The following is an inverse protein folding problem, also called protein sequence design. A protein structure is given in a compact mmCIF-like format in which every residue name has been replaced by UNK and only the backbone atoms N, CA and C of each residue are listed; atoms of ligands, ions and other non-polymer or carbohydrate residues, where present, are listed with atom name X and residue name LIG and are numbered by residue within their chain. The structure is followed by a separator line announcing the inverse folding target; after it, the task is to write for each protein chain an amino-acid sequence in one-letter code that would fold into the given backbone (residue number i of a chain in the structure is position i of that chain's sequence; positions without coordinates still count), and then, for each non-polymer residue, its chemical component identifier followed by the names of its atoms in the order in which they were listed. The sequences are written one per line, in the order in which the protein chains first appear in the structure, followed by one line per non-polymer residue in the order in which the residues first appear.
data_IF_795275335688
#
_entry.id   IF_795275335688
#
_cell.length_a   1.000
_cell.length_b   1.000
_cell.length_c   1.000
_cell.angle_alpha   90.00
_cell.angle_beta   90.00
_cell.angle_gamma   90.00
#
_symmetry.space_group_name_H-M   'P 1'
#
loop_
_entity.id
_entity.type
_entity.pdbx_description
1 polymer ?
#
# COMPACT_ATOMS: atom_id res chain seq x y z
N UNK A 1 44.93 -47.15 32.23
CA UNK A 1 45.79 -47.69 30.75
C UNK A 1 44.34 -47.50 29.83
N UNK A 2 44.03 -46.58 29.18
CA UNK A 2 45.21 -46.10 28.06
C UNK A 2 44.23 -44.78 27.53
N UNK A 3 44.52 -43.90 27.74
CA UNK A 3 45.33 -42.72 26.94
C UNK A 3 44.77 -42.30 25.61
N UNK A 4 43.94 -40.79 25.68
CA UNK A 4 44.71 -39.97 24.72
C UNK A 4 44.56 -40.04 23.15
N UNK A 5 43.47 -39.50 22.21
CA UNK A 5 43.78 -38.23 21.90
C UNK A 5 43.18 -37.14 21.26
N UNK A 6 43.39 -35.80 21.36
CA UNK A 6 42.73 -34.40 20.98
C UNK A 6 42.68 -34.55 19.67
N UNK A 7 42.75 -34.20 18.71
CA UNK A 7 42.86 -33.45 17.04
C UNK A 7 42.22 -32.10 17.60
N UNK A 8 43.38 -30.83 17.00
CA UNK A 8 42.63 -29.68 17.02
C UNK A 8 42.97 -29.17 15.42
N UNK A 9 42.27 -28.51 15.24
CA UNK A 9 41.84 -27.89 13.87
C UNK A 9 40.35 -27.36 13.64
N UNK A 10 40.17 -26.38 13.20
CA UNK A 10 41.50 -25.03 12.97
C UNK A 10 40.34 -24.27 12.50
N UNK A 11 40.34 -23.02 12.78
CA UNK A 11 39.32 -21.99 12.58
C UNK A 11 39.93 -21.32 10.99
N UNK A 12 39.12 -21.13 10.04
CA UNK A 12 39.38 -20.27 8.52
C UNK A 12 38.21 -19.28 8.08
N UNK A 13 38.01 -18.36 9.09
CA UNK A 13 36.96 -17.16 8.90
C UNK A 13 37.36 -16.56 7.60
N UNK A 14 36.86 -16.83 6.55
CA UNK A 14 36.94 -15.79 5.15
C UNK A 14 36.02 -15.11 4.85
N UNK A 15 36.21 -13.82 5.47
CA UNK A 15 35.05 -12.40 4.84
C UNK A 15 34.98 -12.08 3.45
N UNK A 16 34.57 -12.34 2.79
CA UNK A 16 34.07 -11.72 1.56
C UNK A 16 33.42 -10.30 1.47
N UNK A 17 34.11 -9.43 1.76
CA UNK A 17 34.22 -7.79 1.79
C UNK A 17 33.65 -7.46 0.29
N UNK A 18 32.00 -7.25 -0.13
CA UNK A 18 32.00 -7.00 -1.59
C UNK A 18 31.97 -5.41 -1.67
N UNK A 19 33.50 -4.67 -2.43
CA UNK A 19 33.24 -3.83 -2.11
C UNK A 19 32.56 -2.91 -3.49
N UNK A 20 31.59 -1.68 -3.02
CA UNK A 20 30.91 -0.95 -3.77
C UNK A 20 31.97 0.16 -4.34
N UNK A 21 31.86 -0.08 -6.10
CA UNK A 21 32.98 0.66 -6.67
C UNK A 21 32.04 1.61 -7.50
N UNK A 22 32.37 3.13 -6.72
CA UNK A 22 32.14 4.19 -6.86
C UNK A 22 32.55 4.91 -8.83
N UNK A 23 31.52 5.45 -9.35
CA UNK A 23 31.70 5.86 -10.60
C UNK A 23 31.81 7.59 -10.32
N UNK A 24 33.08 8.12 -10.44
CA UNK A 24 33.23 9.60 -10.55
C UNK A 24 33.44 10.19 -12.17
N UNK A 25 32.81 10.69 -12.54
CA UNK A 25 33.07 11.74 -13.67
C UNK A 25 32.10 12.61 -14.15
N UNK A 26 32.05 13.86 -14.29
CA UNK A 26 33.06 14.67 -14.64
C UNK A 26 32.89 15.47 -16.07
N UNK A 27 32.12 16.34 -15.88
CA UNK A 27 32.04 17.46 -16.94
C UNK A 27 31.32 18.21 -16.59
N UNK A 28 31.83 19.68 -16.57
CA UNK A 28 32.11 21.07 -16.90
C UNK A 28 30.89 21.54 -18.05
N UNK A 29 30.15 22.46 -18.07
CA UNK A 29 30.37 23.83 -17.27
C UNK A 29 30.05 24.81 -18.29
N UNK A 30 28.77 25.54 -18.22
CA UNK A 30 28.40 27.35 -18.89
C UNK A 30 28.26 27.78 -18.07
N UNK A 31 28.37 28.92 -17.62
CA UNK A 31 28.22 30.45 -17.42
C UNK A 31 26.77 30.78 -17.64
N UNK A 32 26.26 31.38 -16.78
CA UNK A 32 25.31 32.20 -16.57
C UNK A 32 24.47 33.40 -15.74
N UNK A 33 25.41 34.20 -14.97
CA UNK A 33 24.53 35.07 -14.13
C UNK A 33 23.92 36.47 -15.16
N UNK A 34 22.82 36.06 -14.57
CA UNK A 34 22.03 37.38 -14.88
C UNK A 34 20.57 38.09 -14.22
N UNK A 35 20.65 39.01 -12.73
CA UNK A 35 20.19 39.55 -12.26
C UNK A 35 19.56 41.07 -13.09
N UNK A 36 17.98 40.80 -12.68
CA UNK A 36 17.38 42.32 -13.06
C UNK A 36 15.39 42.34 -12.71
N UNK A 37 15.30 42.58 -11.44
CA UNK A 37 14.19 42.94 -11.16
C UNK A 37 12.31 42.87 -12.04
N UNK A 38 11.53 42.56 -11.14
CA UNK A 38 10.34 43.27 -10.90
C UNK A 38 9.67 44.29 -12.16
N UNK A 39 8.74 43.97 -12.92
CA UNK A 39 7.73 44.58 -12.46
C UNK A 39 6.32 44.09 -13.05
N UNK A 40 4.96 44.43 -12.92
CA UNK A 40 3.38 44.11 -13.14
C UNK A 40 2.90 45.66 -13.98
N UNK A 41 2.34 45.86 -14.58
CA UNK A 41 0.66 46.09 -14.30
C UNK A 41 -0.37 45.06 -14.88
N UNK A 42 -1.37 45.75 -14.44
CA UNK A 42 -2.67 44.90 -14.29
C UNK A 42 -3.50 45.40 -15.72
N UNK A 43 -4.36 45.07 -16.30
CA UNK A 43 -5.63 45.00 -17.55
C UNK A 43 -6.58 44.12 -17.46
N UNK A 44 -7.92 44.53 -16.90
CA UNK A 44 -9.03 43.91 -17.05
C UNK A 44 -10.03 45.02 -17.75
N UNK A 45 -10.88 43.99 -18.75
CA UNK A 45 -11.66 44.70 -19.39
C UNK A 45 -13.01 43.56 -19.44
N UNK A 46 -13.77 43.70 -19.05
CA UNK A 46 -15.18 43.09 -18.63
C UNK A 46 -16.07 42.98 -20.14
N UNK A 47 -16.96 41.80 -20.33
CA UNK A 47 -17.90 41.07 -19.99
C UNK A 47 -19.03 40.27 -21.20
N UNK A 48 -20.04 39.88 -21.19
CA UNK A 48 -20.59 38.33 -20.88
C UNK A 48 -21.38 37.92 -22.09
N UNK A 49 -22.50 37.32 -21.56
CA UNK A 49 -22.31 35.66 -21.79
C UNK A 49 -23.00 35.07 -23.50
N UNK A 50 -23.01 33.85 -23.70
CA UNK A 50 -23.76 33.06 -24.57
C UNK A 50 -23.78 31.23 -23.79
N UNK A 51 -25.50 31.47 -23.00
CA UNK A 51 -25.64 30.69 -22.73
C UNK A 51 -26.13 29.51 -24.24
N UNK A 52 -25.96 28.11 -23.91
CA UNK A 52 -26.32 27.07 -25.32
C UNK A 52 -26.78 25.68 -24.34
N UNK A 53 -27.98 25.43 -24.13
CA UNK A 53 -28.66 24.56 -23.26
C UNK A 53 -28.56 23.31 -24.01
N UNK A 54 -27.83 22.27 -23.58
CA UNK A 54 -27.41 20.97 -23.85
C UNK A 54 -28.69 20.16 -23.60
N UNK A 55 -29.59 19.93 -24.16
CA UNK A 55 -30.31 18.96 -23.99
C UNK A 55 -30.32 17.23 -23.57
N UNK A 56 -30.44 16.48 -22.83
CA UNK A 56 -30.39 15.49 -22.55
C UNK A 56 -30.51 14.42 -24.00
N UNK A 57 -29.63 14.11 -24.92
CA UNK A 57 -30.02 12.87 -25.46
C UNK A 57 -29.57 12.01 -24.71
N UNK A 58 -30.59 10.49 -25.10
CA UNK A 58 -29.34 9.33 -24.55
C UNK A 58 -27.98 8.59 -25.40
N UNK A 59 -27.08 8.94 -24.16
CA UNK A 59 -25.91 8.27 -24.60
C UNK A 59 -25.74 6.92 -25.01
N UNK A 60 -25.71 6.52 -26.56
CA UNK A 60 -25.76 5.10 -26.77
C UNK A 60 -24.77 4.44 -26.47
N UNK A 61 -24.38 3.25 -26.11
CA UNK A 61 -23.94 1.94 -25.52
C UNK A 61 -22.42 1.90 -26.00
N UNK A 62 -21.82 2.56 -26.59
CA UNK A 62 -20.61 2.89 -27.10
C UNK A 62 -19.58 3.86 -26.89
N UNK A 63 -19.78 4.68 -25.96
CA UNK A 63 -18.34 5.70 -25.39
C UNK A 63 -18.15 5.33 -23.81
N UNK A 64 -18.44 4.17 -23.37
CA UNK A 64 -18.16 4.48 -22.12
C UNK A 64 -16.65 4.78 -21.66
N UNK A 65 -16.29 5.51 -20.59
CA UNK A 65 -15.02 5.73 -20.19
C UNK A 65 -14.77 4.70 -19.63
N UNK A 66 -13.09 3.86 -19.30
CA UNK A 66 -12.55 2.58 -18.99
C UNK A 66 -13.26 2.69 -17.41
N UNK A 67 -13.39 3.89 -16.31
CA UNK A 67 -13.45 4.04 -15.36
C UNK A 67 -15.11 3.55 -15.47
N UNK A 68 -16.13 3.89 -15.97
CA UNK A 68 -17.52 3.32 -16.50
C UNK A 68 -17.86 1.97 -16.40
N UNK A 69 -16.86 1.50 -17.64
CA UNK A 69 -16.46 0.30 -18.09
C UNK A 69 -16.40 -1.07 -16.66
N UNK A 70 -15.35 -0.72 -16.32
CA UNK A 70 -15.19 -1.26 -14.58
C UNK A 70 -16.54 -1.01 -13.83
N UNK A 71 -16.79 0.14 -13.12
CA UNK A 71 -18.27 0.56 -12.83
C UNK A 71 -19.43 -1.10 -13.17
N UNK A 72 -19.38 -0.71 -14.08
CA UNK A 72 -20.67 -1.65 -14.91
C UNK A 72 -20.32 -3.50 -15.25
N UNK A 73 -19.02 -3.37 -14.92
CA UNK A 73 -18.61 -4.72 -14.90
C UNK A 73 -18.53 -5.25 -13.07
N UNK A 74 -18.96 -4.24 -12.02
CA UNK A 74 -18.72 -4.42 -10.63
C UNK A 74 -20.30 -4.35 -10.87
N UNK A 75 -21.02 -3.73 -11.42
CA UNK A 75 -22.56 -3.49 -11.31
C UNK A 75 -23.33 -4.98 -11.56
N UNK A 76 -22.20 -5.68 -12.61
CA UNK A 76 -22.62 -6.87 -13.27
C UNK A 76 -22.45 -8.50 -12.30
N UNK A 77 -21.82 -7.71 -10.65
CA UNK A 77 -21.12 -8.88 -9.89
C UNK A 77 -20.25 -9.39 -10.45
N UNK A 78 -19.32 -9.88 -11.42
CA UNK A 78 -18.16 -9.95 -11.88
C UNK A 78 -16.78 -9.26 -11.11
N UNK A 79 -17.33 -8.29 -10.34
CA UNK A 79 -16.28 -7.89 -9.81
C UNK A 79 -16.79 -7.41 -8.25
N UNK A 80 -16.04 -7.72 -7.20
CA UNK A 80 -16.37 -6.28 -5.85
C UNK A 80 -16.41 -5.01 -6.14
N UNK A 81 -17.65 -3.90 -6.09
CA UNK A 81 -18.29 -3.01 -5.50
C UNK A 81 -16.81 -2.32 -4.91
N UNK A 82 -15.69 -1.44 -5.64
CA UNK A 82 -15.25 -0.63 -4.99
C UNK A 82 -15.19 0.60 -4.34
N UNK A 83 -14.61 0.84 -3.13
CA UNK A 83 -15.11 2.44 -3.15
C UNK A 83 -13.71 3.05 -3.24
N UNK A 84 -14.29 4.20 -4.59
CA UNK A 84 -12.91 5.18 -5.14
C UNK A 84 -13.25 6.38 -4.56
N UNK A 85 -13.85 7.08 -3.58
CA UNK A 85 -14.15 7.81 -2.67
C UNK A 85 -12.75 8.73 -2.66
N UNK A 86 -12.53 9.97 -2.44
CA UNK A 86 -11.41 10.82 -2.46
C UNK A 86 -11.03 10.35 -0.84
N UNK A 87 -11.99 10.14 0.01
CA UNK A 87 -11.73 9.79 1.75
C UNK A 87 -11.00 8.76 1.98
N UNK A 88 -9.57 8.81 2.15
CA UNK A 88 -8.36 8.23 2.48
C UNK A 88 -8.80 6.78 3.13
N UNK A 89 -9.86 7.48 4.67
CA UNK A 89 -10.47 5.94 5.30
C UNK A 89 -11.42 5.38 4.27
N UNK A 90 -12.16 6.20 4.20
CA UNK A 90 -13.60 5.42 3.24
C UNK A 90 -14.27 4.77 4.14
N UNK A 91 -15.76 4.37 3.79
CA UNK A 91 -16.53 3.67 4.95
C UNK A 91 -15.91 2.34 5.61
N UNK A 92 -16.05 2.51 7.44
CA UNK A 92 -15.99 2.06 7.90
C UNK A 92 -17.53 1.84 8.86
N UNK A 93 -18.84 1.36 8.07
CA UNK A 93 -19.88 1.49 9.09
C UNK A 93 -19.82 1.06 10.52
N UNK A 94 -19.76 -0.26 10.85
CA UNK A 94 -19.46 -1.19 11.89
C UNK A 94 -17.69 -0.53 13.02
N UNK A 95 -17.22 0.17 12.28
CA UNK A 95 -16.16 1.03 13.32
C UNK A 95 -15.27 -0.50 13.72
N UNK A 96 -14.83 -1.49 12.68
CA UNK A 96 -13.96 -2.67 12.68
C UNK A 96 -12.69 -2.40 12.16
N UNK A 97 -12.35 -0.96 11.88
CA UNK A 97 -11.19 -0.83 11.11
C UNK A 97 -10.72 -1.52 9.69
N UNK A 98 -12.05 -2.59 9.30
CA UNK A 98 -11.65 -2.32 7.72
C UNK A 98 -12.38 -1.56 7.09
N UNK A 99 -12.35 -1.47 5.74
CA UNK A 99 -13.60 -0.70 4.81
C UNK A 99 -14.07 -1.90 4.31
N UNK A 100 -15.59 -1.21 4.24
CA UNK A 100 -16.61 -1.88 4.39
C UNK A 100 -16.81 -2.79 3.04
N UNK A 101 -16.06 -2.37 1.57
CA UNK A 101 -15.89 -2.99 0.64
C UNK A 101 -14.78 -3.78 0.81
N UNK A 102 -14.03 -3.56 1.52
CA UNK A 102 -13.03 -4.97 1.31
C UNK A 102 -13.62 -6.56 2.29
N UNK A 103 -14.31 -5.81 3.52
CA UNK A 103 -14.55 -6.39 4.29
C UNK A 103 -15.84 -8.05 3.43
N UNK A 104 -16.46 -6.96 2.38
CA UNK A 104 -17.72 -7.38 1.51
C UNK A 104 -17.04 -8.51 0.74
N UNK A 105 -16.09 -7.91 0.28
CA UNK A 105 -15.06 -9.07 -0.62
C UNK A 105 -14.23 -10.42 -0.08
N UNK A 106 -14.17 -9.72 1.05
CA UNK A 106 -13.51 -10.95 1.80
C UNK A 106 -14.66 -12.19 1.84
N UNK A 107 -15.35 -11.30 1.96
CA UNK A 107 -17.01 -12.52 2.20
C UNK A 107 -17.41 -13.09 1.51
N UNK A 108 -16.93 -12.70 0.25
CA UNK A 108 -17.07 -13.93 -0.87
C UNK A 108 -16.43 -14.95 -1.29
N UNK A 109 -15.34 -14.57 -0.20
CA UNK A 109 -14.34 -15.75 -0.59
C UNK A 109 -14.67 -17.02 -0.06
N UNK A 110 -14.33 -18.22 -0.29
CA UNK A 110 -14.66 -19.77 -0.24
C UNK A 110 -13.56 -20.10 0.76
N UNK A 111 -13.34 -19.84 2.01
CA UNK A 111 -12.25 -19.67 3.22
C UNK A 111 -13.62 -20.66 4.20
N UNK A 112 -12.62 -20.75 5.49
CA UNK A 112 -12.90 -21.25 6.64
C UNK A 112 -12.82 -19.79 7.38
N UNK A 113 -14.04 -19.73 8.63
CA UNK A 113 -14.06 -18.83 9.53
C UNK A 113 -12.51 -18.04 10.12
N UNK A 114 -11.51 -18.81 10.14
CA UNK A 114 -10.32 -19.10 11.04
C UNK A 114 -9.75 -18.07 9.87
N UNK A 115 -9.52 -18.75 8.85
CA UNK A 115 -9.09 -18.08 7.12
C UNK A 115 -9.90 -17.05 7.27
N UNK A 116 -10.75 -16.73 7.17
CA UNK A 116 -11.36 -15.21 6.99
C UNK A 116 -11.08 -14.32 8.32
N UNK A 117 -11.12 -15.19 9.51
CA UNK A 117 -10.41 -13.84 10.62
C UNK A 117 -9.82 -13.01 10.61
N UNK A 118 -8.02 -14.28 9.95
CA UNK A 118 -6.78 -13.93 9.54
C UNK A 118 -6.73 -13.01 8.06
N UNK A 119 -7.21 -12.76 7.56
CA UNK A 119 -7.97 -11.81 6.11
C UNK A 119 -8.31 -10.60 6.68
N UNK A 120 -9.11 -10.83 7.87
CA UNK A 120 -10.11 -10.00 8.48
C UNK A 120 -8.68 -9.10 9.08
N UNK A 121 -7.76 -9.46 9.99
CA UNK A 121 -6.66 -8.77 10.55
C UNK A 121 -5.82 -8.05 9.66
N UNK A 122 -5.66 -8.95 8.62
CA UNK A 122 -4.55 -8.24 7.61
C UNK A 122 -5.30 -6.63 7.02
N UNK A 123 -6.79 -7.08 6.38
CA UNK A 123 -7.24 -6.09 6.09
C UNK A 123 -6.66 -4.56 6.86
N UNK A 124 -7.38 -4.80 8.30
CA UNK A 124 -7.60 -4.07 9.57
C UNK A 124 -5.39 -3.40 9.61
N UNK A 125 -5.13 -4.42 9.33
CA UNK A 125 -3.63 -3.88 9.66
C UNK A 125 -3.00 -2.91 8.22
N UNK A 126 -3.38 -3.38 7.21
CA UNK A 126 -3.02 -2.91 5.76
C UNK A 126 -3.87 -1.27 5.80
N UNK A 127 -4.72 -1.20 6.15
CA UNK A 127 -5.98 0.22 6.36
C UNK A 127 -4.89 1.28 7.48
N UNK A 128 -4.28 0.85 8.38
CA UNK A 128 -3.35 0.85 9.35
C UNK A 128 -2.64 2.46 8.37
N UNK A 129 -1.69 1.49 7.61
CA UNK A 129 -0.87 2.14 6.67
C UNK A 129 -1.66 3.38 6.09
N UNK A 130 -2.43 3.83 5.63
CA UNK A 130 -3.30 4.80 5.58
C UNK A 130 -3.71 6.02 6.31
N UNK A 131 -3.78 5.42 7.30
CA UNK A 131 -4.61 5.88 8.87
C UNK A 131 -3.41 6.78 10.01
N UNK A 132 -2.41 6.09 9.83
CA UNK A 132 -1.25 6.52 11.10
C UNK A 132 -0.48 7.85 11.12
N UNK A 133 -0.97 8.75 11.98
CA UNK A 133 0.15 9.10 12.14
C UNK A 133 1.72 9.84 11.07
N UNK A 134 2.08 9.65 10.57
CA UNK A 134 3.79 9.75 10.00
C UNK A 134 4.53 10.48 10.66
N UNK A 135 4.21 11.31 11.71
CA UNK A 135 5.34 11.88 12.21
C UNK A 135 5.45 11.24 13.84
N UNK A 136 4.57 10.79 14.55
CA UNK A 136 4.90 9.57 15.07
C UNK A 136 5.31 7.99 14.95
N UNK A 137 6.66 8.26 15.06
CA UNK A 137 7.52 7.22 14.65
C UNK A 137 6.95 5.92 15.63
N UNK A 138 6.69 5.81 16.64
CA UNK A 138 6.28 4.42 17.63
C UNK A 138 5.01 4.14 16.55
N UNK A 139 4.12 4.95 16.33
CA UNK A 139 2.82 4.52 15.77
C UNK A 139 3.46 4.02 14.56
N UNK A 140 3.99 4.57 13.40
CA UNK A 140 4.56 3.90 12.61
C UNK A 140 4.98 2.70 12.80
N UNK A 141 5.84 2.31 13.22
CA UNK A 141 6.66 1.21 13.93
C UNK A 141 5.50 0.28 14.33
N UNK A 142 4.51 0.67 15.13
CA UNK A 142 2.94 -0.58 15.79
C UNK A 142 2.67 -1.34 14.21
N UNK A 143 2.08 0.19 13.46
CA UNK A 143 1.49 -0.69 11.80
C UNK A 143 2.31 -1.54 11.56
N UNK A 144 3.61 -0.98 11.42
CA UNK A 144 4.55 -2.81 10.79
C UNK A 144 4.26 -4.01 11.56
N UNK A 145 4.23 -3.54 12.81
CA UNK A 145 4.56 -5.08 13.36
C UNK A 145 2.59 -5.49 13.36
N UNK A 146 2.04 -4.68 13.10
CA UNK A 146 0.63 -5.49 12.86
C UNK A 146 0.64 -5.97 11.52
N UNK A 147 1.04 -5.64 10.83
CA UNK A 147 0.87 -6.03 9.28
C UNK A 147 1.72 -7.60 9.51
N UNK A 148 3.46 -7.48 9.99
CA UNK A 148 4.02 -8.89 10.52
C UNK A 148 3.45 -9.69 11.44
N UNK A 149 2.24 -9.67 11.93
CA UNK A 149 1.17 -10.12 12.83
C UNK A 149 0.70 -10.66 12.05
N UNK A 150 -0.33 -10.10 11.32
CA UNK A 150 -0.93 -10.81 10.30
C UNK A 150 -0.47 -11.78 9.26
N UNK A 151 0.38 -11.27 8.86
CA UNK A 151 1.39 -12.42 7.97
C UNK A 151 1.74 -13.41 8.51
N UNK A 152 1.73 -13.59 9.80
CA UNK A 152 2.38 -14.84 10.67
C UNK A 152 0.88 -15.71 11.09
N UNK A 153 -0.32 -14.87 10.98
CA UNK A 153 -1.63 -15.49 11.32
C UNK A 153 -1.93 -16.04 10.08
N UNK A 154 -1.60 -15.92 8.99
CA UNK A 154 -2.05 -15.95 7.28
C UNK A 154 -0.73 -17.58 7.48
N UNK A 155 0.41 -17.60 7.68
CA UNK A 155 1.20 -18.06 7.47
C UNK A 155 0.54 -19.70 8.54
N UNK A 156 -0.27 -19.49 9.77
CA UNK A 156 -0.54 -20.46 10.75
C UNK A 156 -2.43 -20.73 10.46
N UNK A 157 -2.96 -20.09 9.74
CA UNK A 157 -4.22 -20.36 9.19
C UNK A 157 -4.34 -21.06 7.83
N UNK A 158 -3.85 -21.06 7.28
CA UNK A 158 -3.50 -20.93 5.52
C UNK A 158 -2.07 -22.26 5.19
N UNK A 159 -2.44 -22.88 5.21
CA UNK A 159 -1.53 -24.58 4.62
C UNK A 159 -2.01 -24.82 3.24
N UNK A 160 -1.07 -24.51 2.25
CA UNK A 160 -0.06 -24.17 2.40
C UNK A 160 -0.18 -22.33 2.27
N UNK A 161 0.89 -21.48 3.14
CA UNK A 161 0.87 -20.30 3.27
C UNK A 161 0.66 -19.42 1.81
N UNK A 162 0.80 -20.07 0.66
CA UNK A 162 0.59 -19.59 -0.56
C UNK A 162 -0.42 -19.17 -0.83
N UNK A 163 -1.90 -19.99 -0.58
CA UNK A 163 -2.88 -19.55 -0.55
C UNK A 163 -3.23 -18.12 0.33
N UNK A 164 -2.63 -17.77 1.34
CA UNK A 164 -2.73 -16.55 2.18
C UNK A 164 -2.52 -15.36 1.10
N UNK A 165 -1.67 -15.74 0.40
CA UNK A 165 -0.75 -14.43 -0.39
C UNK A 165 -1.41 -13.71 -1.18
N UNK A 166 -2.11 -14.39 -1.92
CA UNK A 166 -2.82 -13.99 -3.19
C UNK A 166 -4.24 -12.80 -2.31
N UNK A 167 -4.67 -13.70 -1.90
CA UNK A 167 -5.75 -12.59 -0.95
C UNK A 167 -5.44 -11.34 -0.38
N UNK A 168 -4.15 -11.07 0.54
CA UNK A 168 -3.45 -10.70 0.78
C UNK A 168 -3.35 -9.24 0.08
N UNK A 169 -2.55 -9.79 -1.03
CA UNK A 169 -2.25 -8.72 -2.10
C UNK A 169 -3.53 -8.10 -2.80
N UNK A 170 -4.12 -8.67 -2.98
CA UNK A 170 -5.95 -8.87 -3.37
C UNK A 170 -6.53 -7.18 -2.14
N UNK A 171 -5.96 -7.81 -0.67
CA UNK A 171 -6.55 -6.40 0.38
C UNK A 171 -5.54 -5.25 -0.43
N UNK A 172 -4.44 -5.62 -0.34
CA UNK A 172 -3.18 -3.92 -0.34
C UNK A 172 -3.88 -3.51 -1.60
N UNK A 173 -3.81 -4.19 -2.76
CA UNK A 173 -4.63 -3.38 -3.75
C UNK A 173 -5.93 -2.43 -3.64
N UNK A 174 -6.62 -3.40 -2.97
CA UNK A 174 -8.10 -2.83 -3.44
C UNK A 174 -7.97 -1.34 -2.17
N UNK A 175 -6.67 -1.24 -1.20
CA UNK A 175 -6.90 -0.46 0.24
C UNK A 175 -5.86 0.61 -0.35
N UNK A 176 -4.90 0.44 -1.36
CA UNK A 176 -4.96 1.18 -2.54
C UNK A 176 -5.09 1.63 -3.52
N UNK A 177 -6.58 1.52 -3.56
CA UNK A 177 -6.92 1.73 -5.40
C UNK A 177 -7.84 3.02 -5.75
N UNK A 178 -6.86 3.77 -5.13
CA UNK A 178 -7.42 5.24 -5.85
C UNK A 178 -5.67 6.21 -5.54
N UNK A 179 -5.48 7.50 -6.63
CA UNK A 179 -4.57 7.77 -6.62
C UNK A 179 -4.08 8.55 -5.25
N UNK A 180 -4.99 8.79 -4.54
CA UNK A 180 -4.69 9.64 -3.19
C UNK A 180 -4.50 8.88 -2.42
N UNK A 181 -5.41 7.07 -1.85
CA UNK A 181 -4.59 6.13 -1.02
C UNK A 181 -3.28 5.48 -1.45
N UNK A 182 -3.02 5.88 -2.63
CA UNK A 182 -1.44 5.08 -3.43
C UNK A 182 -0.34 5.74 -2.90
N UNK A 183 -0.91 7.30 -3.25
CA UNK A 183 0.03 8.35 -2.33
C UNK A 183 0.57 8.15 -0.77
N UNK A 184 -0.70 7.94 -0.23
CA UNK A 184 -0.33 7.98 0.89
C UNK A 184 0.29 6.91 1.61
N UNK A 185 -0.04 5.47 0.90
CA UNK A 185 0.33 4.19 1.31
C UNK A 185 2.35 4.93 1.28
N UNK A 186 2.30 5.35 -0.27
CA UNK A 186 3.94 5.46 -0.64
C UNK A 186 4.65 6.42 0.71
N UNK A 187 3.49 7.24 0.96
CA UNK A 187 4.20 8.14 1.87
C UNK A 187 4.53 7.24 3.36
N UNK A 188 3.58 6.39 3.80
CA UNK A 188 3.77 4.95 4.86
C UNK A 188 5.36 4.38 5.22
N UNK A 189 5.06 3.98 3.52
CA UNK A 189 6.76 2.78 3.13
C UNK A 189 7.77 3.70 3.26
N UNK A 190 7.70 5.10 2.49
CA UNK A 190 9.39 6.28 2.76
C UNK A 190 8.82 6.38 4.57
N UNK A 191 8.37 6.61 5.36
CA UNK A 191 8.75 6.49 6.68
C UNK A 191 8.97 5.68 7.43
N UNK A 192 8.86 4.35 6.31
CA UNK A 192 9.33 3.01 7.26
C UNK A 192 10.50 2.68 6.67
N UNK A 193 11.28 3.30 5.69
CA UNK A 193 12.39 3.08 4.92
C UNK A 193 13.87 3.23 6.39
N UNK A 194 14.27 2.03 5.90
CA UNK A 194 15.45 1.43 7.10
C UNK A 194 15.11 0.90 8.31
N UNK A 195 13.55 0.79 8.55
CA UNK A 195 13.40 -0.09 9.90
C UNK A 195 13.49 -1.30 9.80
N UNK A 196 13.66 -2.02 10.84
CA UNK A 196 13.38 -3.75 10.77
C UNK A 196 12.17 -4.13 11.77
N UNK A 197 11.62 -5.15 11.78
CA UNK A 197 10.57 -5.55 12.45
C UNK A 197 10.71 -7.27 12.60
N UNK A 198 10.64 -7.66 13.79
CA UNK A 198 11.08 -9.02 13.94
C UNK A 198 9.68 -9.61 13.71
N UNK A 199 10.10 -10.97 12.81
CA UNK A 199 8.72 -12.06 13.04
C UNK A 199 8.20 -12.38 14.43
N UNK A 200 7.03 -12.47 14.66
CA UNK A 200 6.88 -13.10 15.72
C UNK A 200 7.06 -14.60 16.17
N UNK A 201 6.78 -14.91 17.66
CA UNK A 201 7.52 -16.09 17.66
C UNK A 201 6.11 -17.27 18.85
N UNK A 202 5.39 -16.03 18.75
CA UNK A 202 4.02 -16.53 19.61
C UNK A 202 2.67 -16.67 18.70
N UNK A 203 1.28 -17.08 18.65
CA UNK A 203 0.07 -16.84 18.03
C UNK A 203 -0.63 -15.76 17.98
N UNK A 204 -0.11 -15.21 17.03
CA UNK A 204 -0.81 -13.54 16.17
C UNK A 204 -2.19 -13.43 15.33
N UNK A 205 -2.87 -14.77 15.94
CA UNK A 205 -4.06 -14.47 15.63
C UNK A 205 -5.46 -13.79 16.46
N UNK A 206 -5.79 -12.52 16.04
CA UNK A 206 -7.26 -12.09 16.66
C UNK A 206 -8.04 -12.95 17.13
N UNK A 207 -8.60 -13.13 18.05
CA UNK A 207 -9.21 -13.74 18.81
C UNK A 207 -11.32 -13.52 17.32
#
# INVERSE_FOLDING_TARGET
MTSFKSFIGGVLLATALVACGGGSGGGSGFFGTGEGASTSPAGSSSEPPSSASSGSSPVAAGNLTLAQQIELLERKGGYPALDRSSDIAGPDANKNGVRDDIEAWINTLNVTEPQRKALMQDARATQGTLLVDLTDKAAVQRVGEGLMASNHCGSIRFKPFAEFIGPSQKIEAMTANTRQRAARYMQYNKARSGSSTTLPNYDTCEL
#
